data_IF_211263111692
#
_entry.id   IF_211263111692
#
_cell.length_a   1.000
_cell.length_b   1.000
_cell.length_c   1.000
_cell.angle_alpha   90.00
_cell.angle_beta   90.00
_cell.angle_gamma   90.00
#
_symmetry.space_group_name_H-M   'P 1'
#
loop_
_entity.id
_entity.type
_entity.pdbx_description
1 polymer ?
#
# COMPACT_ATOMS: atom_id res chain seq x y z
N UNK A 1 2.67 -4.65 11.58
CA UNK A 1 2.07 -5.24 11.99
C UNK A 1 0.68 -5.86 11.61
N UNK A 2 -0.20 -5.18 11.85
CA UNK A 2 -1.55 -5.01 11.54
C UNK A 2 -2.29 -5.83 10.09
N UNK A 3 -1.48 -4.75 9.58
CA UNK A 3 -2.03 -5.07 7.45
C UNK A 3 -1.26 -6.62 7.92
N UNK A 4 -0.36 -7.24 8.30
CA UNK A 4 0.06 -8.74 8.04
C UNK A 4 -0.45 -9.37 8.43
N UNK A 5 -1.63 -9.15 9.65
CA UNK A 5 -2.24 -10.09 10.17
C UNK A 5 -3.70 -10.13 10.00
N UNK A 6 -4.24 -8.92 9.14
CA UNK A 6 -5.42 -9.08 8.47
C UNK A 6 -5.00 -9.42 7.01
N UNK A 7 -4.35 -9.43 6.58
CA UNK A 7 -4.02 -10.13 5.10
C UNK A 7 -3.54 -11.97 5.09
N UNK A 8 -3.10 -12.09 6.23
CA UNK A 8 -2.76 -13.36 6.20
C UNK A 8 -3.40 -14.10 6.85
N UNK A 9 -4.62 -13.65 8.35
CA UNK A 9 -5.28 -14.36 8.50
C UNK A 9 -6.52 -14.15 7.16
N UNK A 10 -6.89 -13.80 6.20
CA UNK A 10 -7.43 -14.07 4.88
C UNK A 10 -7.27 -14.90 4.11
N UNK A 11 -6.14 -14.46 3.90
CA UNK A 11 -5.23 -15.59 2.96
C UNK A 11 -5.55 -16.93 3.29
N UNK A 12 -5.66 -17.19 5.14
CA UNK A 12 -5.83 -18.93 5.32
C UNK A 12 -7.33 -18.59 5.99
N UNK A 13 -7.77 -18.23 5.27
CA UNK A 13 -9.48 -18.53 5.84
C UNK A 13 -9.57 -17.89 6.47
N UNK A 14 -9.59 -17.22 7.91
CA UNK A 14 -9.79 -16.78 8.38
C UNK A 14 -10.28 -15.09 8.37
N UNK A 15 -11.31 -14.93 8.76
CA UNK A 15 -11.79 -13.61 8.61
C UNK A 15 -11.78 -13.05 10.23
N UNK A 16 -10.94 -11.73 10.77
CA UNK A 16 -10.97 -11.66 12.24
C UNK A 16 -12.33 -11.12 12.51
N UNK A 17 -12.87 -10.12 11.46
CA UNK A 17 -13.83 -9.60 11.87
C UNK A 17 -15.19 -9.85 10.91
N UNK A 18 -16.00 -10.45 11.55
CA UNK A 18 -17.44 -11.12 10.67
C UNK A 18 -18.18 -9.82 11.13
N UNK A 19 -19.44 -9.33 10.44
CA UNK A 19 -20.19 -8.35 10.35
C UNK A 19 -21.31 -8.74 9.52
N UNK A 20 -22.51 -9.46 10.69
CA UNK A 20 -23.35 -9.94 9.80
C UNK A 20 -24.60 -9.43 10.59
N UNK A 21 -25.56 -8.23 9.93
CA UNK A 21 -27.14 -8.07 10.49
C UNK A 21 -26.50 -6.83 11.49
N UNK A 22 -25.27 -5.99 11.28
CA UNK A 22 -24.61 -5.26 12.03
C UNK A 22 -24.54 -5.29 13.85
N UNK A 23 -24.37 -6.67 13.72
CA UNK A 23 -23.33 -7.40 14.59
C UNK A 23 -22.31 -7.64 14.40
N UNK A 24 -21.23 -7.06 14.76
CA UNK A 24 -19.12 -7.80 14.51
C UNK A 24 -19.37 -8.73 15.89
N UNK A 25 -18.56 -10.05 15.29
CA UNK A 25 -18.06 -10.47 15.93
C UNK A 25 -16.37 -11.04 15.69
N UNK A 26 -16.15 -11.58 16.71
CA UNK A 26 -14.78 -12.43 16.34
C UNK A 26 -14.45 -13.44 16.12
N UNK A 27 -13.65 -13.50 14.68
CA UNK A 27 -13.29 -14.39 14.63
C UNK A 27 -11.77 -14.98 14.88
N UNK A 28 -11.77 -15.78 15.67
CA UNK A 28 -10.03 -16.66 15.84
C UNK A 28 -9.73 -17.73 15.98
N UNK A 29 -9.35 -18.30 14.62
CA UNK A 29 -8.74 -19.66 14.85
C UNK A 29 -7.26 -19.57 15.14
N UNK A 30 -7.11 -20.20 16.38
CA UNK A 30 -5.91 -20.15 17.12
C UNK A 30 -4.86 -21.25 16.27
N UNK A 31 -5.10 -21.99 14.78
CA UNK A 31 -4.21 -22.39 14.55
C UNK A 31 -4.04 -21.36 13.21
N UNK A 32 -4.57 -20.41 12.81
CA UNK A 32 -4.49 -19.26 11.61
C UNK A 32 -3.15 -18.46 12.53
N UNK A 33 -3.80 -17.91 13.78
CA UNK A 33 -3.19 -16.92 14.77
C UNK A 33 -1.82 -17.28 14.89
N UNK A 34 -2.17 -18.74 15.52
CA UNK A 34 -0.43 -19.34 15.77
C UNK A 34 0.47 -19.88 14.41
N UNK A 35 -0.06 -19.77 13.29
CA UNK A 35 0.77 -19.57 12.55
C UNK A 35 1.38 -18.14 11.83
N UNK A 36 0.46 -17.94 11.63
CA UNK A 36 1.19 -16.19 11.78
C UNK A 36 1.77 -15.62 12.61
N UNK A 37 1.79 -16.01 14.20
CA UNK A 37 2.50 -15.47 15.36
C UNK A 37 3.91 -15.93 14.61
N UNK A 38 4.01 -17.33 14.98
CA UNK A 38 4.83 -18.58 14.15
C UNK A 38 5.92 -17.70 13.56
N UNK A 39 5.25 -17.23 11.90
CA UNK A 39 6.16 -16.72 10.71
C UNK A 39 6.27 -15.32 11.01
N UNK A 40 5.91 -14.43 12.22
CA UNK A 40 6.21 -12.84 12.37
C UNK A 40 7.48 -13.12 13.68
N UNK A 41 7.00 -13.52 14.70
CA UNK A 41 7.19 -13.39 15.86
C UNK A 41 8.65 -14.49 16.13
N UNK A 42 9.05 -15.32 15.62
CA UNK A 42 10.08 -16.50 15.45
C UNK A 42 11.11 -15.54 14.57
N UNK A 43 11.51 -15.01 13.15
CA UNK A 43 12.08 -14.68 12.68
C UNK A 43 12.02 -13.27 13.09
N UNK A 44 11.23 -12.61 13.84
CA UNK A 44 12.10 -11.04 14.32
C UNK A 44 12.71 -11.66 15.68
N UNK A 45 13.00 -12.42 16.87
CA UNK A 45 13.29 -12.62 18.00
C UNK A 45 15.24 -13.05 16.93
N UNK A 46 15.22 -13.58 16.02
CA UNK A 46 15.91 -14.21 15.47
C UNK A 46 17.01 -13.15 14.36
N UNK A 47 16.16 -11.76 14.64
CA UNK A 47 16.62 -10.81 13.92
C UNK A 47 17.09 -10.73 12.08
N UNK A 48 15.96 -11.45 12.05
CA UNK A 48 15.32 -11.39 10.33
C UNK A 48 14.78 -10.03 10.23
N UNK A 49 14.18 -9.95 10.85
CA UNK A 49 13.34 -8.31 11.07
C UNK A 49 13.93 -7.18 11.91
N UNK A 50 14.00 -5.85 11.11
CA UNK A 50 14.19 -4.99 12.34
C UNK A 50 13.39 -3.67 12.33
N UNK A 51 13.36 -2.84 12.97
CA UNK A 51 12.05 -1.82 12.54
C UNK A 51 12.79 -0.47 14.11
N UNK A 52 14.08 -0.21 13.82
CA UNK A 52 14.32 0.88 14.20
C UNK A 52 14.13 2.36 14.10
N UNK A 53 13.67 2.79 12.89
CA UNK A 53 13.40 4.05 12.35
C UNK A 53 12.05 4.50 13.15
N UNK A 54 11.58 5.71 12.80
CA UNK A 54 10.42 6.07 12.68
C UNK A 54 9.16 5.37 11.73
N UNK A 55 9.98 5.77 10.34
CA UNK A 55 9.79 5.26 9.09
C UNK A 55 11.07 4.46 8.75
N UNK A 56 10.20 2.92 7.92
CA UNK A 56 11.03 2.36 7.46
C UNK A 56 12.07 2.82 5.89
N UNK A 57 11.25 3.86 5.75
CA UNK A 57 12.08 4.70 4.90
C UNK A 57 13.91 5.18 5.27
N UNK A 58 13.73 4.91 6.54
CA UNK A 58 14.60 5.78 7.37
C UNK A 58 15.53 4.71 7.87
N UNK A 59 14.81 3.65 7.49
CA UNK A 59 16.01 2.74 8.11
C UNK A 59 16.49 1.82 6.79
N UNK A 60 16.25 1.55 5.66
CA UNK A 60 16.56 2.06 4.29
C UNK A 60 17.84 2.74 3.65
N UNK A 61 17.54 4.60 4.05
CA UNK A 61 18.46 5.23 3.81
C UNK A 61 19.67 5.12 4.57
N UNK A 62 19.78 4.25 6.04
CA UNK A 62 21.00 4.11 6.79
C UNK A 62 21.87 2.65 6.46
N UNK A 63 20.99 2.08 5.73
CA UNK A 63 21.30 0.37 5.15
C UNK A 63 20.88 -0.61 6.69
N UNK A 64 20.35 0.17 7.31
CA UNK A 64 20.01 -0.88 8.58
C UNK A 64 19.49 -1.90 8.00
N UNK A 65 18.48 -1.89 7.14
CA UNK A 65 17.18 -3.18 6.31
C UNK A 65 17.71 -2.92 4.42
N UNK A 66 17.59 -3.83 4.28
CA UNK A 66 17.48 -3.83 2.79
C UNK A 66 16.38 -3.98 1.90
N UNK A 67 15.71 -4.36 2.29
CA UNK A 67 13.52 -4.38 2.32
C UNK A 67 13.11 -3.93 3.27
N UNK A 68 11.73 -3.56 2.48
CA UNK A 68 10.35 -3.43 3.36
C UNK A 68 8.95 -3.71 2.25
N UNK A 69 8.28 -4.08 3.34
CA UNK A 69 6.53 -4.20 2.84
C UNK A 69 6.19 -2.58 3.23
N UNK A 70 5.74 -2.29 1.85
CA UNK A 70 4.98 -0.87 2.31
C UNK A 70 3.95 -0.71 1.34
N UNK A 71 3.40 0.72 1.26
CA UNK A 71 2.20 1.49 0.93
C UNK A 71 3.11 1.94 -0.40
N UNK A 72 1.72 1.95 -1.85
CA UNK A 72 2.14 2.20 -2.98
C UNK A 72 2.83 4.01 -2.59
N UNK A 73 2.55 4.42 -1.93
CA UNK A 73 2.56 5.55 -1.58
C UNK A 73 3.91 6.15 -1.08
N UNK A 74 4.92 4.73 -0.30
CA UNK A 74 5.82 5.12 -0.06
C UNK A 74 7.32 5.01 -1.17
N UNK A 75 6.55 4.85 -2.25
CA UNK A 75 8.03 5.25 -3.84
C UNK A 75 8.55 6.71 -3.34
N UNK A 76 7.31 7.61 -2.82
CA UNK A 76 7.69 9.25 -3.12
C UNK A 76 9.09 9.33 -1.82
N UNK A 77 9.18 8.61 -1.48
CA UNK A 77 9.81 8.90 0.03
C UNK A 77 11.44 7.43 0.11
N UNK A 78 11.39 6.89 -0.82
CA UNK A 78 12.61 6.19 -1.12
C UNK A 78 13.94 6.95 -1.60
N UNK A 79 14.54 6.44 -1.13
CA UNK A 79 16.09 6.96 -1.36
C UNK A 79 16.83 6.37 -2.44
N UNK A 80 17.31 7.39 -2.70
CA UNK A 80 18.39 7.07 -4.16
C UNK A 80 19.68 6.46 -3.75
N UNK A 81 19.76 6.86 -2.38
CA UNK A 81 21.59 6.51 -1.99
C UNK A 81 21.40 6.03 -0.47
N UNK A 82 22.21 5.57 0.33
CA UNK A 82 22.64 4.78 1.58
C UNK A 82 23.76 5.68 2.29
N UNK A 83 23.65 5.84 3.46
CA UNK A 83 24.72 6.35 3.82
C UNK A 83 24.69 5.33 5.21
N UNK A 84 25.31 4.89 5.10
CA UNK A 84 26.47 3.58 6.37
C UNK A 84 27.12 5.08 6.86
N UNK A 85 27.84 5.92 7.11
CA UNK A 85 28.30 6.37 7.93
C UNK A 85 28.40 8.28 7.47
N UNK A 86 29.08 8.85 8.56
CA UNK A 86 29.31 10.46 7.41
C UNK A 86 30.11 10.49 6.32
N UNK A 87 30.87 9.71 5.91
CA UNK A 87 31.93 9.76 4.94
C UNK A 87 32.00 8.37 3.87
N UNK A 88 31.12 7.48 4.13
CA UNK A 88 30.24 6.56 3.32
C UNK A 88 29.26 6.88 2.76
N UNK A 89 28.97 6.77 1.50
CA UNK A 89 27.54 6.69 0.72
C UNK A 89 27.71 6.11 -0.17
N UNK A 90 26.72 5.71 -0.83
CA UNK A 90 26.52 4.77 -2.23
C UNK A 90 25.03 4.89 -2.92
N UNK A 91 24.98 4.84 -3.88
CA UNK A 91 23.58 4.86 -4.89
C UNK A 91 22.78 3.76 -4.90
N UNK A 92 21.70 3.73 -5.11
CA UNK A 92 20.89 2.47 -4.33
C UNK A 92 19.96 2.62 -5.88
N UNK A 93 19.04 1.25 -6.04
CA UNK A 93 18.17 1.17 -7.20
C UNK A 93 17.46 0.75 -6.87
N UNK A 94 15.94 0.99 -6.42
CA UNK A 94 14.44 0.34 -6.25
C UNK A 94 14.22 -0.80 -7.35
N UNK A 95 14.00 -1.98 -6.25
CA UNK A 95 13.62 -2.89 -7.28
C UNK A 95 11.91 -3.47 -6.32
N UNK A 96 10.61 -3.03 -7.36
CA UNK A 96 9.34 -3.25 -6.19
C UNK A 96 9.23 -4.68 -7.08
N UNK A 97 8.38 -5.50 -5.97
CA UNK A 97 8.20 -6.91 -5.90
C UNK A 97 6.48 -6.89 -5.16
N UNK A 98 6.05 -8.06 -5.89
CA UNK A 98 4.49 -8.36 -5.27
C UNK A 98 4.93 -8.92 -3.60
N UNK A 99 3.60 -8.56 -3.24
CA UNK A 99 3.75 -8.54 -1.77
C UNK A 99 3.77 -10.10 -1.79
N UNK A 100 4.38 -10.83 -0.78
CA UNK A 100 4.79 -12.04 -0.20
C UNK A 100 2.98 -12.61 0.19
N UNK A 101 2.72 -13.88 -0.24
CA UNK A 101 1.72 -14.36 0.26
C UNK A 101 2.13 -15.79 0.55
N UNK A 102 0.70 -16.49 1.25
CA UNK A 102 1.20 -17.73 2.00
C UNK A 102 0.80 -18.95 0.85
N UNK A 103 2.25 -19.88 1.00
CA UNK A 103 2.17 -20.46 -0.04
C UNK A 103 0.58 -21.47 -0.44
N UNK A 104 -0.12 -21.57 -1.60
CA UNK A 104 -1.13 -22.30 -1.59
C UNK A 104 -2.21 -21.45 -1.40
N UNK A 105 -2.46 -20.65 -1.27
CA UNK A 105 -3.62 -19.51 -0.90
C UNK A 105 -3.78 -18.50 -2.31
N UNK A 106 -4.95 -17.76 -2.40
CA UNK A 106 -4.97 -16.86 -3.37
C UNK A 106 -4.40 -15.80 -2.53
N UNK A 107 -3.81 -15.12 -3.42
CA UNK A 107 -3.05 -13.84 -2.83
C UNK A 107 -4.62 -12.25 -2.72
N UNK A 108 -4.04 -11.99 -1.12
CA UNK A 108 -5.18 -10.98 -0.52
C UNK A 108 -3.96 -9.66 -0.52
N UNK A 109 -4.38 -8.52 -1.18
CA UNK A 109 -4.13 -7.27 -0.89
C UNK A 109 -5.28 -6.09 -0.39
N UNK A 110 -4.13 -5.64 0.92
CA UNK A 110 -5.11 -4.49 1.74
C UNK A 110 -5.34 -3.47 0.61
N UNK A 111 -6.48 -2.48 0.65
CA UNK A 111 -6.87 -1.70 -0.29
C UNK A 111 -7.57 -0.31 0.94
N UNK A 112 -6.29 0.52 1.15
CA UNK A 112 -6.84 1.22 2.42
C UNK A 112 -6.08 2.76 1.45
N UNK A 113 -6.78 3.64 1.68
CA UNK A 113 -6.83 4.80 1.25
C UNK A 113 -7.51 6.51 1.65
N UNK A 114 -7.28 7.53 1.36
CA UNK A 114 -8.52 8.58 1.93
C UNK A 114 -9.45 8.23 1.32
N UNK A 115 -10.21 9.28 1.82
CA UNK A 115 -11.53 9.84 0.85
C UNK A 115 -11.78 11.55 1.44
N UNK A 116 -12.86 11.61 0.21
CA UNK A 116 -13.21 13.09 0.48
C UNK A 116 -14.60 13.02 0.54
N UNK A 117 -14.76 13.92 1.43
CA UNK A 117 -16.36 13.68 2.10
C UNK A 117 -16.50 15.25 1.49
N UNK A 118 -18.40 15.90 0.94
CA UNK A 118 -18.69 17.02 1.00
C UNK A 118 -19.26 17.41 2.30
N UNK A 119 -19.15 18.09 3.11
CA UNK A 119 -19.40 18.53 4.24
C UNK A 119 -20.38 19.20 4.10
N UNK A 120 -22.05 19.27 5.18
CA UNK A 120 -22.97 20.10 5.14
C UNK A 120 -22.53 21.86 4.74
N UNK A 121 -23.09 22.32 3.74
CA UNK A 121 -22.72 23.85 3.15
C UNK A 121 -24.00 24.63 2.87
N UNK A 122 -23.70 25.86 2.21
CA UNK A 122 -24.77 26.23 1.40
C UNK A 122 -24.44 25.76 0.02
N UNK A 123 -25.60 25.97 -0.84
CA UNK A 123 -25.94 25.06 -2.08
C UNK A 123 -24.83 25.65 -2.93
N UNK A 124 -23.93 26.94 -2.76
CA UNK A 124 -23.08 27.63 -3.97
C UNK A 124 -21.47 26.24 -3.24
N UNK A 125 -21.20 25.90 -1.87
CA UNK A 125 -20.13 25.49 -1.48
C UNK A 125 -20.56 24.30 -1.64
N UNK A 126 -21.76 23.49 -1.77
CA UNK A 126 -21.74 21.88 -1.88
C UNK A 126 -21.21 22.08 -3.73
N UNK A 127 -21.88 22.66 -4.13
CA UNK A 127 -21.91 22.52 -5.58
C UNK A 127 -20.36 22.57 -6.16
N UNK A 128 -19.50 23.39 -5.89
CA UNK A 128 -17.96 24.17 -5.44
C UNK A 128 -17.63 22.97 -5.49
N UNK A 129 -17.55 22.23 -4.02
CA UNK A 129 -17.33 20.96 -3.65
C UNK A 129 -17.22 20.17 -4.63
N UNK A 130 -18.36 19.66 -5.39
CA UNK A 130 -18.30 18.61 -5.95
C UNK A 130 -18.25 18.83 -7.54
N UNK A 131 -18.28 20.11 -7.75
CA UNK A 131 -16.89 20.50 -8.94
C UNK A 131 -15.67 20.25 -9.01
N UNK A 132 -14.67 20.54 -8.11
CA UNK A 132 -14.00 20.33 -7.39
C UNK A 132 -13.73 18.74 -7.35
N UNK A 133 -14.29 17.79 -6.78
CA UNK A 133 -14.04 16.26 -6.52
C UNK A 133 -14.45 15.78 -7.81
N UNK A 134 -15.45 16.11 -9.07
CA UNK A 134 -15.09 15.78 -10.40
C UNK A 134 -14.40 16.24 -11.19
N UNK A 135 -13.35 17.01 -11.51
CA UNK A 135 -12.53 17.62 -11.63
C UNK A 135 -10.76 16.48 -11.38
N UNK A 136 -11.04 16.41 -10.08
CA UNK A 136 -9.69 15.65 -8.80
C UNK A 136 -9.92 14.43 -9.56
N UNK A 137 -11.00 13.65 -10.26
CA UNK A 137 -11.35 12.26 -9.96
C UNK A 137 -11.45 11.98 -11.48
N UNK A 138 -11.45 12.94 -12.49
CA UNK A 138 -11.08 12.84 -14.10
C UNK A 138 -10.11 12.01 -14.38
N UNK A 139 -10.26 10.88 -14.67
CA UNK A 139 -8.64 10.59 -15.46
C UNK A 139 -7.32 10.97 -15.26
N UNK A 140 -7.12 12.32 -16.28
CA UNK A 140 -6.44 13.10 -16.49
C UNK A 140 -5.87 13.41 -15.62
N UNK A 141 -6.55 14.50 -14.92
CA UNK A 141 -6.37 14.97 -13.20
C UNK A 141 -6.01 13.99 -12.53
N UNK A 142 -6.79 12.83 -12.64
CA UNK A 142 -6.38 12.00 -10.98
C UNK A 142 -5.03 11.18 -11.12
N UNK A 143 -4.63 10.85 -12.53
CA UNK A 143 -3.79 10.17 -12.57
C UNK A 143 -2.57 11.13 -12.46
N UNK A 144 -2.55 12.42 -12.59
CA UNK A 144 -1.08 13.53 -11.99
C UNK A 144 -1.34 13.43 -10.63
N UNK A 145 -2.27 13.08 -10.05
CA UNK A 145 -2.26 13.28 -8.67
C UNK A 145 -1.54 11.71 -8.24
N UNK A 146 -1.92 10.90 -8.81
CA UNK A 146 -0.90 9.14 -8.21
C UNK A 146 0.09 9.35 -8.21
N UNK A 147 1.25 9.87 -9.77
CA UNK A 147 2.16 10.35 -9.95
C UNK A 147 2.87 11.16 -9.04
N UNK A 148 2.30 11.59 -8.70
CA UNK A 148 3.19 12.76 -7.40
C UNK A 148 2.74 12.27 -5.76
N UNK A 149 2.15 11.51 -5.37
CA UNK A 149 1.82 10.73 -4.34
C UNK A 149 2.12 9.52 -4.24
N UNK A 150 2.21 8.74 -5.44
CA UNK A 150 1.70 7.71 -5.10
C UNK A 150 1.03 6.50 -4.65
N UNK A 151 -0.06 7.19 -4.99
CA UNK A 151 -1.65 6.50 -4.10
C UNK A 151 -1.89 6.07 -6.12
N UNK A 152 -3.17 5.21 -5.83
CA UNK A 152 -3.80 4.50 -7.05
C UNK A 152 -4.77 5.59 -7.68
N UNK A 153 -5.04 5.57 -8.86
CA UNK A 153 -6.10 6.10 -9.16
C UNK A 153 -7.27 5.35 -8.96
N UNK A 154 -8.42 6.56 -8.52
CA UNK A 154 -9.65 6.02 -8.16
C UNK A 154 -10.66 5.60 -9.07
N UNK A 155 -10.47 5.87 -10.66
CA UNK A 155 -11.23 5.45 -11.23
C UNK A 155 -10.49 3.77 -12.19
N UNK A 156 -11.02 2.76 -12.78
CA UNK A 156 -11.12 1.84 -13.74
C UNK A 156 -10.44 2.60 -14.97
N UNK A 157 -10.55 3.30 -15.33
CA UNK A 157 -9.79 4.27 -16.80
C UNK A 157 -8.91 4.48 -16.59
N UNK A 158 -8.37 5.11 -15.46
CA UNK A 158 -7.07 5.76 -15.26
C UNK A 158 -6.35 4.57 -14.47
N UNK A 159 -6.63 3.44 -14.63
CA UNK A 159 -5.95 2.35 -13.91
C UNK A 159 -5.66 1.05 -14.82
N UNK A 160 -6.07 1.55 -15.99
CA UNK A 160 -5.53 0.97 -16.99
C UNK A 160 -3.44 1.17 -17.82
N UNK A 161 -2.89 -0.06 -18.00
CA UNK A 161 -1.88 0.01 -18.23
C UNK A 161 -1.50 1.09 -19.30
N UNK A 162 -2.42 1.38 -20.46
CA UNK A 162 -2.13 2.40 -21.42
C UNK A 162 -2.14 3.81 -20.64
N UNK A 163 -3.14 4.21 -19.77
CA UNK A 163 -3.04 5.33 -18.96
C UNK A 163 -2.12 5.77 -18.26
N UNK A 164 -1.08 4.91 -17.68
CA UNK A 164 0.15 4.71 -16.86
C UNK A 164 0.95 4.78 -18.01
N UNK A 165 1.33 4.17 -19.06
CA UNK A 165 2.10 4.32 -19.99
C UNK A 165 1.86 5.94 -20.64
N UNK A 166 1.25 6.55 -21.27
CA UNK A 166 0.80 7.89 -21.55
C UNK A 166 1.63 8.53 -20.76
N UNK A 167 1.64 8.76 -19.24
CA UNK A 167 2.34 9.31 -18.80
C UNK A 167 3.69 8.94 -18.05
N UNK A 168 4.40 8.25 -18.23
CA UNK A 168 5.46 7.72 -18.02
C UNK A 168 6.67 8.72 -18.20
N UNK A 169 6.04 9.89 -18.99
CA UNK A 169 7.36 10.88 -19.07
C UNK A 169 7.35 11.56 -17.99
N UNK A 170 6.92 11.59 -17.24
CA UNK A 170 6.34 12.32 -15.71
C UNK A 170 6.62 11.99 -14.50
N UNK A 171 7.29 10.84 -14.64
CA UNK A 171 7.05 9.58 -12.97
C UNK A 171 8.54 9.56 -13.15
N UNK A 172 8.87 9.66 -12.00
CA UNK A 172 10.70 9.22 -11.77
C UNK A 172 10.22 7.38 -11.88
N UNK A 173 11.78 6.81 -12.08
CA UNK A 173 11.86 5.70 -12.12
C UNK A 173 11.02 4.52 -10.52
N UNK A 174 11.32 5.14 -10.06
CA UNK A 174 10.88 4.74 -8.45
C UNK A 174 9.18 4.75 -8.66
N UNK A 175 8.99 5.69 -8.66
CA UNK A 175 7.29 5.84 -8.72
C UNK A 175 6.24 4.96 -9.77
N UNK A 176 7.25 5.36 -11.30
CA UNK A 176 6.75 4.04 -12.29
C UNK A 176 6.86 2.81 -11.93
N UNK A 177 7.80 2.20 -11.70
CA UNK A 177 8.21 0.69 -10.91
C UNK A 177 7.01 0.28 -9.65
N UNK A 178 6.84 1.38 -8.57
CA UNK A 178 5.74 0.99 -7.86
C UNK A 178 4.07 0.94 -8.52
N UNK A 179 4.26 2.06 -8.67
CA UNK A 179 2.55 2.27 -9.57
C UNK A 179 2.54 1.42 -10.73
N UNK A 180 2.97 0.98 -11.62
CA UNK A 180 3.10 -0.45 -12.03
C UNK A 180 2.55 -1.65 -11.51
N UNK A 181 3.58 -2.13 -10.77
CA UNK A 181 3.32 -3.14 -9.51
C UNK A 181 1.84 -2.69 -8.83
N UNK A 182 1.79 -1.60 -8.10
CA UNK A 182 0.29 -1.87 -7.69
C UNK A 182 -0.53 -1.56 -8.59
N UNK A 183 -0.76 -1.16 -9.71
CA UNK A 183 -1.93 -1.82 -10.70
C UNK A 183 -1.60 -2.93 -11.18
N UNK A 184 -0.79 -3.51 -11.13
CA UNK A 184 -0.93 -5.15 -11.58
C UNK A 184 -1.76 -5.67 -10.31
N UNK A 185 -0.91 -5.82 -8.77
CA UNK A 185 -1.78 -5.87 -7.98
C UNK A 185 -3.28 -5.96 -8.04
N UNK A 186 -3.36 -4.56 -8.27
CA UNK A 186 -5.20 -4.09 -8.11
C UNK A 186 -6.18 -5.15 -8.91
N UNK A 187 -5.43 -5.56 -10.13
CA UNK A 187 -6.27 -6.14 -11.37
C UNK A 187 -5.82 -7.80 -10.68
N UNK A 188 -4.67 -8.24 -10.42
CA UNK A 188 -4.58 -9.81 -10.29
C UNK A 188 -5.11 -10.27 -8.71
N UNK A 189 -5.45 -9.59 -7.56
CA UNK A 189 -4.98 -10.11 -6.54
C UNK A 189 -6.33 -9.61 -5.86
N UNK A 190 -7.29 -10.52 -5.22
CA UNK A 190 -8.32 -10.07 -3.95
C UNK A 190 -8.28 -8.84 -3.24
N UNK A 191 -8.72 -7.80 -3.39
CA UNK A 191 -8.87 -6.43 -2.87
C UNK A 191 -9.55 -7.13 -1.40
N UNK A 192 -9.11 -6.55 -0.28
CA UNK A 192 -9.55 -6.29 1.26
C UNK A 192 -10.13 -4.89 1.62
N UNK A 193 -10.84 -4.57 2.11
CA UNK A 193 -11.12 -3.77 2.51
C UNK A 193 -11.54 -3.57 3.95
N UNK A 194 -11.08 -3.48 5.30
CA UNK A 194 -11.21 -3.08 6.39
C UNK A 194 -12.69 -2.34 6.64
N UNK A 195 -13.08 -2.84 7.62
CA UNK A 195 -14.53 -1.58 8.06
C UNK A 195 -13.80 -1.37 9.50
N UNK A 196 -12.77 -0.25 9.71
CA UNK A 196 -12.42 -0.45 10.75
C UNK A 196 -13.27 0.85 11.45
#
# INVERSE_FOLDING_TARGET
MANYLLIGAKELGCTIFDVQNGKMTLDFDKNVIRKLWDNYYVPFIKGYFEATGHFRSDDIKTGTILSYVGSSSSATFFPDSVMTSDDDSHSIELKVLPNPHFAGCEPVSVQQGAGMVVTKGDEAEIKASVTFLKYFTAPENNIQFSIGSGYLPVTREANKEEMLADSEAAMTPEVKSVLQMAVKTVNENKLYTTRA
#
